data_IF_678259583204
#
_entry.id   IF_678259583204
#
_cell.length_a   1.000
_cell.length_b   1.000
_cell.length_c   1.000
_cell.angle_alpha   90.00
_cell.angle_beta   90.00
_cell.angle_gamma   90.00
#
_symmetry.space_group_name_H-M   'P 1'
#
loop_
_entity.id
_entity.type
_entity.pdbx_description
1 polymer ?
#
# COMPACT_ATOMS: atom_id res chain seq x y z
N UNK A 1 -18.09 0.64 -3.85
CA UNK A 1 -16.51 0.81 -3.47
C UNK A 1 -16.42 2.40 -3.73
N UNK A 2 -15.96 2.86 -2.42
CA UNK A 2 -15.64 4.35 -2.87
C UNK A 2 -15.09 4.73 -4.09
N UNK A 3 -15.19 6.32 -4.82
CA UNK A 3 -14.71 6.31 -6.05
C UNK A 3 -13.22 7.35 -5.48
N UNK A 4 -12.13 6.90 -5.47
CA UNK A 4 -11.31 7.51 -4.89
C UNK A 4 -10.39 7.84 -6.40
N UNK A 5 -10.11 9.02 -6.30
CA UNK A 5 -9.30 9.13 -7.74
C UNK A 5 -8.04 8.77 -7.71
N UNK A 6 -7.45 8.65 -9.01
CA UNK A 6 -6.33 8.24 -9.05
C UNK A 6 -5.01 8.79 -8.59
N UNK A 7 -5.03 10.37 -8.43
CA UNK A 7 -4.16 10.37 -7.44
C UNK A 7 -4.24 10.62 -6.24
N UNK A 8 -4.87 10.42 -5.53
CA UNK A 8 -5.40 10.15 -4.00
C UNK A 8 -4.88 9.04 -4.08
N UNK A 9 -5.11 7.60 -4.90
CA UNK A 9 -4.41 6.11 -4.95
C UNK A 9 -3.20 6.25 -4.67
N UNK A 10 -2.43 7.24 -5.99
CA UNK A 10 -0.68 7.45 -5.91
C UNK A 10 -0.29 8.03 -4.77
N UNK A 11 -0.90 8.72 -4.11
CA UNK A 11 -0.42 9.92 -3.17
C UNK A 11 -0.63 9.00 -1.80
N UNK A 12 -1.52 7.92 -1.80
CA UNK A 12 -1.71 6.95 -0.24
C UNK A 12 -0.54 6.00 0.13
N UNK A 13 0.04 5.30 -1.65
CA UNK A 13 1.06 4.24 -1.98
C UNK A 13 2.87 5.09 -1.91
N UNK A 14 2.52 6.11 -2.41
CA UNK A 14 3.49 6.94 -2.29
C UNK A 14 3.90 7.33 -0.65
N UNK A 15 3.26 7.77 0.10
CA UNK A 15 3.09 8.10 1.74
C UNK A 15 3.33 6.74 2.06
N UNK A 16 3.14 5.87 2.03
CA UNK A 16 3.52 4.02 2.31
C UNK A 16 5.44 3.70 1.98
N UNK A 17 5.21 4.23 0.88
CA UNK A 17 6.26 3.97 0.24
C UNK A 17 7.89 4.49 0.88
N UNK A 18 7.53 6.05 0.79
CA UNK A 18 8.72 7.03 1.13
C UNK A 18 8.64 7.36 2.29
N UNK A 19 7.76 7.30 2.67
CA UNK A 19 7.50 7.99 4.42
C UNK A 19 7.36 6.38 5.62
N UNK A 20 7.49 5.09 4.87
CA UNK A 20 7.92 4.26 5.70
C UNK A 20 6.27 4.01 6.84
N UNK A 21 5.35 4.78 6.69
CA UNK A 21 4.26 4.47 7.82
C UNK A 21 3.89 3.55 7.70
N UNK A 22 3.43 3.21 8.80
CA UNK A 22 2.34 1.96 9.50
C UNK A 22 1.60 1.75 8.44
N UNK A 23 0.98 1.03 7.59
CA UNK A 23 -0.61 0.24 7.28
C UNK A 23 -2.08 0.82 8.22
N UNK A 24 -1.67 0.84 9.75
CA UNK A 24 -2.67 1.47 10.57
C UNK A 24 -2.53 3.12 10.52
N UNK A 25 -1.61 3.99 10.75
CA UNK A 25 -1.48 5.07 10.50
C UNK A 25 -2.07 5.35 8.61
N UNK A 26 -1.59 4.82 7.96
CA UNK A 26 -2.31 5.21 6.62
C UNK A 26 -3.73 5.30 6.47
N UNK A 27 -4.02 3.58 6.96
CA UNK A 27 -5.64 3.54 7.37
C UNK A 27 -5.99 4.66 8.04
N UNK A 28 -5.79 5.15 9.19
CA UNK A 28 -6.36 6.59 10.14
C UNK A 28 -6.18 7.54 8.91
N UNK A 29 -5.21 7.66 8.97
CA UNK A 29 -5.01 8.93 8.29
C UNK A 29 -5.76 9.45 6.97
N UNK A 30 -5.64 8.07 6.11
CA UNK A 30 -6.23 8.47 5.03
C UNK A 30 -7.96 7.69 4.39
N UNK A 31 -8.65 7.17 5.82
CA UNK A 31 -9.96 6.52 6.19
C UNK A 31 -10.40 5.26 5.08
N UNK A 32 -9.24 5.03 4.78
CA UNK A 32 -9.35 3.32 4.07
C UNK A 32 -9.04 2.61 4.49
N UNK A 33 -9.61 1.52 4.69
CA UNK A 33 -9.14 -0.03 5.06
C UNK A 33 -7.89 -0.46 4.28
N UNK A 34 -7.28 -1.50 5.24
CA UNK A 34 -6.26 -1.88 5.02
C UNK A 34 -6.03 -2.77 3.50
N UNK A 35 -6.81 -3.76 3.34
CA UNK A 35 -7.39 -4.64 2.22
C UNK A 35 -7.64 -3.54 0.94
N UNK A 36 -8.25 -2.31 1.11
CA UNK A 36 -7.67 -1.63 0.24
C UNK A 36 -6.38 -0.80 -0.59
N UNK A 37 -5.91 -0.16 0.76
CA UNK A 37 -4.60 -0.22 0.73
C UNK A 37 -3.73 -1.00 0.10
N UNK A 38 -3.41 -1.99 0.13
CA UNK A 38 -2.83 -3.28 -0.29
C UNK A 38 -3.27 -3.53 -1.73
N UNK A 39 -4.29 -3.56 -1.99
CA UNK A 39 -4.81 -3.38 -3.56
C UNK A 39 -4.11 -2.57 -4.60
N UNK A 40 -4.02 -1.18 -3.44
CA UNK A 40 -3.46 0.20 -4.45
C UNK A 40 -1.81 -0.51 -4.22
N UNK A 41 -1.08 -0.84 -3.91
CA UNK A 41 0.09 -0.91 -3.32
C UNK A 41 0.26 -1.76 -4.54
N UNK A 42 -0.34 -2.96 -4.66
CA UNK A 42 0.21 -4.10 -5.64
C UNK A 42 0.17 -3.28 -6.98
N UNK A 43 -0.36 -2.34 -7.40
CA UNK A 43 -1.27 -2.02 -8.64
C UNK A 43 -0.40 -0.92 -8.89
N UNK A 44 0.34 -0.07 -8.10
CA UNK A 44 0.64 1.49 -7.70
C UNK A 44 2.24 1.04 -7.76
N UNK A 45 2.97 -0.03 -7.17
CA UNK A 45 4.07 -0.42 -6.85
C UNK A 45 4.72 -0.01 -8.26
N UNK A 46 4.80 -1.00 -9.62
CA UNK A 46 5.63 -1.00 -10.16
C UNK A 46 5.46 0.26 -10.89
N UNK A 47 4.43 1.00 -10.85
CA UNK A 47 4.21 2.37 -11.24
C UNK A 47 5.19 3.54 -10.56
N UNK A 48 4.93 3.50 -9.32
CA UNK A 48 5.69 4.74 -8.83
C UNK A 48 7.54 3.99 -8.16
N UNK A 49 8.14 2.53 -8.37
CA UNK A 49 9.08 2.36 -8.34
C UNK A 49 10.12 2.24 -9.45
N UNK A 50 9.36 2.55 -10.83
CA UNK A 50 9.88 2.50 -11.85
C UNK A 50 10.12 0.76 -11.98
N UNK A 51 9.91 -0.18 -11.61
CA UNK A 51 10.37 -1.47 -11.24
C UNK A 51 11.67 -1.88 -11.25
N UNK A 52 12.46 -0.90 -10.53
CA UNK A 52 13.59 -1.02 -9.55
C UNK A 52 13.71 -1.21 -8.60
N UNK A 53 14.53 -2.70 -8.13
CA UNK A 53 14.93 -3.48 -6.66
C UNK A 53 13.43 -3.61 -6.02
N UNK A 54 13.63 -4.37 -5.77
CA UNK A 54 12.62 -5.26 -4.40
C UNK A 54 13.58 -4.39 -3.22
N UNK A 55 12.71 -3.40 -2.34
CA UNK A 55 13.20 -2.88 -1.90
C UNK A 55 12.70 -3.61 -0.12
N UNK A 56 13.67 -3.92 1.26
CA UNK A 56 13.34 -4.99 2.33
C UNK A 56 11.84 -4.37 2.56
N UNK A 57 11.42 -3.15 2.21
CA UNK A 57 10.13 -3.02 2.80
C UNK A 57 9.11 -3.32 2.39
N UNK A 58 9.06 -3.98 0.38
CA UNK A 58 8.67 -4.53 0.17
C UNK A 58 8.54 -5.88 0.84
N UNK A 59 8.78 -6.21 0.85
CA UNK A 59 9.20 -8.03 1.54
C UNK A 59 8.35 -7.90 2.92
N UNK A 60 8.84 -7.15 3.85
CA UNK A 60 7.84 -6.67 4.76
C UNK A 60 6.24 -6.73 4.63
N UNK A 61 6.37 -5.92 3.56
CA UNK A 61 4.64 -5.52 3.15
C UNK A 61 3.82 -6.49 2.66
N UNK A 62 4.74 -7.56 1.99
CA UNK A 62 3.96 -7.83 1.50
C UNK A 62 3.49 -9.83 1.70
N UNK A 63 4.74 -9.77 2.84
CA UNK A 63 4.37 -10.92 3.96
C UNK A 63 3.14 -10.05 5.14
N UNK A 64 3.04 -9.13 5.33
CA UNK A 64 1.80 -8.01 5.86
C UNK A 64 0.86 -8.62 4.82
N UNK A 65 0.54 -8.63 4.00
CA UNK A 65 -0.29 -8.50 3.29
C UNK A 65 -0.55 -10.61 3.25
N UNK A 66 0.21 -11.31 3.50
CA UNK A 66 -0.10 -12.86 3.11
C UNK A 66 -0.81 -12.48 4.73
N UNK A 67 0.11 -12.85 5.94
CA UNK A 67 -0.47 -12.51 7.09
C UNK A 67 -2.22 -11.97 6.87
N UNK A 68 -2.35 -11.29 6.66
CA UNK A 68 -3.75 -10.45 6.92
C UNK A 68 -4.41 -10.81 5.95
N UNK A 69 -4.25 -11.62 4.57
CA UNK A 69 -4.72 -12.14 3.54
C UNK A 69 -4.70 -14.03 3.91
N UNK A 70 -4.51 -14.30 4.79
CA UNK A 70 -4.56 -15.45 5.10
C UNK A 70 -4.95 -15.91 6.90
N UNK A 71 -6.54 -14.93 6.70
CA UNK A 71 -7.35 -14.99 7.99
C UNK A 71 -8.23 -16.12 7.42
N UNK A 72 -8.48 -17.05 7.42
CA UNK A 72 -9.74 -18.47 7.34
C UNK A 72 -10.91 -17.35 7.57
#
# INVERSE_FOLDING_TARGET
MADYSKGFKRRVVTLWIKYNMSSNEISRSSGIDHKTLMKWYKRFYPEITGGGKRDKVQGFKMALYRQLCRIP
#
